data_IF_882426029164
#
_entry.id   IF_882426029164
#
_cell.length_a   1.000
_cell.length_b   1.000
_cell.length_c   1.000
_cell.angle_alpha   90.00
_cell.angle_beta   90.00
_cell.angle_gamma   90.00
#
_symmetry.space_group_name_H-M   'P 1'
#
loop_
_entity.id
_entity.type
_entity.pdbx_description
1 polymer ?
#
# COMPACT_ATOMS: atom_id res chain seq x y z
N UNK A 1 12.41 15.63 24.19
CA UNK A 1 12.77 15.10 23.38
C UNK A 1 14.04 14.21 22.87
N UNK A 2 15.32 14.65 23.79
CA UNK A 2 16.16 13.69 23.81
C UNK A 2 15.98 12.86 25.08
N UNK A 3 14.96 12.97 25.69
CA UNK A 3 14.84 11.87 26.93
C UNK A 3 13.65 11.02 26.13
N UNK A 4 12.51 11.34 25.29
CA UNK A 4 11.93 9.82 24.37
C UNK A 4 12.75 8.97 23.51
N UNK A 5 13.60 9.98 22.78
CA UNK A 5 14.47 9.16 22.13
C UNK A 5 15.35 8.30 22.98
N UNK A 6 16.04 8.37 23.91
CA UNK A 6 17.05 7.66 24.73
C UNK A 6 16.09 6.77 25.41
N UNK A 7 14.88 6.49 26.28
CA UNK A 7 14.05 5.46 26.23
C UNK A 7 13.61 4.59 25.39
N UNK A 8 13.31 4.73 24.40
CA UNK A 8 13.14 4.19 23.04
C UNK A 8 14.31 3.34 22.54
N UNK A 9 15.42 4.23 22.71
CA UNK A 9 16.63 3.58 22.11
C UNK A 9 16.84 2.18 23.60
N UNK A 10 16.41 2.20 25.00
CA UNK A 10 16.89 1.69 25.96
C UNK A 10 15.89 -0.06 25.60
N UNK A 11 14.82 -0.05 25.24
CA UNK A 11 13.30 -0.54 25.78
C UNK A 11 12.53 -1.15 24.24
N UNK A 12 13.25 -1.08 22.86
CA UNK A 12 12.57 -1.32 21.61
C UNK A 12 13.42 -1.61 21.35
N UNK A 13 13.32 -2.91 20.41
CA UNK A 13 13.83 -3.42 19.42
C UNK A 13 14.43 -2.49 18.21
N UNK A 14 15.68 -2.21 18.05
CA UNK A 14 16.18 -1.19 17.17
C UNK A 14 15.85 -2.02 15.73
N UNK A 15 14.42 -1.77 15.16
CA UNK A 15 13.85 -1.96 14.11
C UNK A 15 13.87 -1.35 12.57
N UNK A 16 13.79 -0.18 13.19
CA UNK A 16 13.30 1.02 12.27
C UNK A 16 14.60 2.09 12.46
N UNK A 17 15.06 2.79 11.78
CA UNK A 17 15.20 4.16 11.48
C UNK A 17 14.37 5.28 11.74
N UNK A 18 14.67 5.81 13.06
CA UNK A 18 13.40 6.84 13.53
C UNK A 18 13.84 8.43 12.61
N UNK A 19 12.32 9.04 12.12
CA UNK A 19 12.71 10.92 12.04
C UNK A 19 12.79 11.07 13.59
N UNK A 20 14.08 11.99 13.92
CA UNK A 20 14.04 12.41 15.66
C UNK A 20 12.78 13.60 15.76
N UNK A 21 12.13 13.00 15.47
CA UNK A 21 10.59 14.22 16.01
C UNK A 21 9.80 13.75 16.74
N UNK A 22 9.07 14.04 17.54
CA UNK A 22 8.23 13.18 18.36
C UNK A 22 6.62 13.84 17.98
N UNK A 23 5.93 13.22 16.85
CA UNK A 23 4.47 13.24 16.95
C UNK A 23 3.33 13.61 17.86
N UNK A 24 2.77 14.83 18.67
CA UNK A 24 1.74 14.39 19.42
C UNK A 24 0.53 14.36 19.00
N UNK A 25 0.09 15.36 18.26
CA UNK A 25 -1.26 15.20 17.46
C UNK A 25 -1.44 15.38 15.80
N UNK A 26 -3.08 14.78 15.46
CA UNK A 26 -2.60 14.98 14.60
C UNK A 26 -4.27 15.77 14.06
N UNK A 27 -4.48 16.64 12.62
CA UNK A 27 -6.06 16.67 12.44
C UNK A 27 -5.86 16.97 10.70
N UNK A 28 -6.59 16.50 9.76
CA UNK A 28 -7.22 16.23 8.49
C UNK A 28 -5.18 16.20 7.82
N UNK A 29 -4.57 16.89 7.24
CA UNK A 29 -3.36 16.79 6.60
C UNK A 29 -1.77 16.86 7.14
N UNK A 30 -2.70 17.76 8.58
CA UNK A 30 -1.42 17.86 9.23
C UNK A 30 -1.30 17.28 10.66
N UNK A 31 0.47 17.19 11.29
CA UNK A 31 0.91 16.65 12.26
C UNK A 31 0.87 17.72 13.08
N UNK A 32 1.64 17.64 14.44
CA UNK A 32 1.98 18.50 15.10
C UNK A 32 3.29 17.53 15.85
N UNK A 33 4.47 18.15 16.21
CA UNK A 33 5.25 17.79 17.25
C UNK A 33 5.47 18.40 18.90
N UNK A 34 6.02 17.67 19.39
CA UNK A 34 6.50 17.97 20.80
C UNK A 34 6.45 19.79 20.77
N UNK A 35 7.16 20.52 20.04
CA UNK A 35 7.57 21.54 19.85
C UNK A 35 6.37 22.73 19.54
N UNK A 36 5.07 22.07 18.96
CA UNK A 36 4.26 22.78 18.01
C UNK A 36 4.61 23.20 17.09
N UNK A 37 5.35 22.73 16.40
CA UNK A 37 6.01 22.61 14.56
C UNK A 37 5.03 21.66 14.22
N UNK A 38 4.06 22.38 13.40
CA UNK A 38 2.97 22.07 12.26
C UNK A 38 4.11 21.16 11.36
N UNK A 39 3.22 20.67 10.75
CA UNK A 39 3.98 19.53 9.52
C UNK A 39 3.01 18.98 8.32
N UNK A 40 2.73 19.45 7.37
CA UNK A 40 2.01 18.31 6.49
C UNK A 40 2.45 17.36 5.72
N UNK A 41 1.32 16.26 6.16
CA UNK A 41 1.38 14.77 6.60
C UNK A 41 1.25 14.20 4.82
N UNK A 42 2.22 14.11 4.24
CA UNK A 42 2.17 12.84 2.50
C UNK A 42 2.39 11.67 2.83
N UNK A 43 3.01 11.49 3.92
CA UNK A 43 3.16 9.69 3.91
C UNK A 43 1.61 9.56 4.53
N UNK A 44 1.32 10.04 5.45
CA UNK A 44 0.12 9.36 6.33
C UNK A 44 0.31 7.79 6.43
N UNK A 45 1.02 7.35 7.41
CA UNK A 45 1.53 6.50 8.20
C UNK A 45 1.83 5.23 6.81
N UNK A 46 2.23 5.78 5.85
CA UNK A 46 2.31 4.90 4.73
C UNK A 46 1.32 4.53 4.21
N UNK A 47 0.62 5.90 3.69
CA UNK A 47 -0.84 5.86 3.22
C UNK A 47 -2.03 4.91 3.74
N UNK A 48 -1.85 5.02 5.72
CA UNK A 48 -3.16 4.21 6.06
C UNK A 48 -3.85 5.45 6.29
N UNK A 49 -3.60 6.49 6.40
CA UNK A 49 -4.63 7.63 6.95
C UNK A 49 -5.42 8.15 5.62
N UNK A 50 -5.91 7.39 5.32
CA UNK A 50 -6.77 8.00 3.81
C UNK A 50 -7.57 8.77 4.15
N UNK A 51 -8.80 9.08 5.18
CA UNK A 51 -9.13 10.38 5.57
C UNK A 51 -8.54 11.55 6.43
N UNK A 52 -7.22 11.32 6.57
CA UNK A 52 -6.29 12.38 7.30
C UNK A 52 -6.45 11.62 8.88
N UNK A 53 -5.50 12.69 9.71
CA UNK A 53 -5.52 12.73 11.06
C UNK A 53 -7.13 13.24 11.82
N UNK A 54 -7.64 12.11 12.74
CA UNK A 54 -8.60 12.72 13.31
C UNK A 54 -9.65 13.01 12.83
N UNK A 55 -9.89 12.14 11.89
CA UNK A 55 -11.73 11.96 11.44
C UNK A 55 -12.56 12.21 12.31
N UNK A 56 -13.04 12.85 12.37
CA UNK A 56 -14.37 12.81 13.72
C UNK A 56 -15.47 11.60 13.19
N UNK A 57 -15.77 11.23 12.43
CA UNK A 57 -16.69 9.94 11.47
C UNK A 57 -16.27 9.02 11.82
N UNK A 58 -14.58 8.86 11.94
CA UNK A 58 -14.37 7.50 11.91
C UNK A 58 -13.19 7.60 14.02
N UNK A 59 -13.48 8.40 14.32
CA UNK A 59 -13.19 8.72 15.85
C UNK A 59 -15.00 7.93 16.48
N UNK A 60 -16.04 8.46 16.07
CA UNK A 60 -17.38 7.66 16.43
C UNK A 60 -17.36 6.73 16.11
N UNK A 61 -17.36 6.27 14.99
CA UNK A 61 -17.62 4.79 14.73
C UNK A 61 -16.81 3.89 15.52
N UNK A 62 -15.49 3.74 15.41
CA UNK A 62 -14.46 3.27 16.83
C UNK A 62 -15.43 3.31 18.23
N UNK A 63 -15.53 4.70 18.46
CA UNK A 63 -16.43 5.14 19.93
C UNK A 63 -17.66 3.88 20.21
N UNK A 64 -18.56 4.05 19.21
CA UNK A 64 -19.64 3.66 19.20
C UNK A 64 -19.71 1.75 19.10
N UNK A 65 -18.67 1.25 18.47
CA UNK A 65 -18.54 0.12 18.63
C UNK A 65 -17.59 -0.16 20.13
N UNK A 66 -16.78 0.15 20.09
CA UNK A 66 -15.45 0.05 21.67
C UNK A 66 -17.02 -0.25 22.54
N UNK A 67 -17.98 0.91 23.12
CA UNK A 67 -18.91 0.61 23.82
C UNK A 67 -19.59 -0.38 23.36
N UNK A 68 -19.98 -1.49 22.63
CA UNK A 68 -20.97 -2.15 22.37
C UNK A 68 -20.01 -3.29 22.26
N UNK A 69 -19.26 -3.53 21.79
CA UNK A 69 -18.22 -4.94 21.79
C UNK A 69 -16.60 -4.46 21.07
N UNK A 70 -15.83 -5.26 21.84
CA UNK A 70 -14.83 -5.16 20.99
C UNK A 70 -13.86 -5.85 20.35
N UNK A 71 -13.99 -7.10 20.89
CA UNK A 71 -14.00 -8.55 20.25
C UNK A 71 -14.69 -9.62 20.56
N UNK A 72 -14.95 -11.10 19.54
CA UNK A 72 -15.78 -11.93 19.85
C UNK A 72 -15.00 -13.25 19.74
N UNK A 73 -13.99 -12.72 18.80
CA UNK A 73 -13.49 -14.25 18.18
C UNK A 73 -14.02 -14.13 16.83
N UNK A 74 -13.66 -15.22 15.76
CA UNK A 74 -14.31 -15.65 14.60
C UNK A 74 -14.96 -17.17 14.34
N UNK A 75 -14.76 -17.11 15.92
CA UNK A 75 -15.95 -18.67 16.38
C UNK A 75 -17.65 -18.11 15.78
N UNK A 76 -17.77 -16.92 16.24
CA UNK A 76 -19.02 -15.94 16.27
C UNK A 76 -19.20 -15.26 15.20
N UNK A 77 -20.57 -14.76 14.24
CA UNK A 77 -20.72 -14.10 13.31
C UNK A 77 -20.70 -12.72 13.82
N UNK A 78 -20.93 -12.34 13.24
CA UNK A 78 -20.61 -10.52 13.59
C UNK A 78 -21.24 -9.18 12.69
N UNK A 79 -22.01 -8.40 12.81
CA UNK A 79 -22.63 -7.63 11.39
C UNK A 79 -21.81 -6.76 10.98
N UNK A 80 -20.58 -6.40 11.78
CA UNK A 80 -19.77 -5.61 11.53
C UNK A 80 -18.70 -5.78 10.06
N UNK A 81 -18.42 -7.12 10.69
CA UNK A 81 -17.29 -8.10 9.97
C UNK A 81 -18.52 -8.28 8.06
N UNK A 82 -19.61 -8.48 8.07
CA UNK A 82 -20.71 -9.15 6.87
C UNK A 82 -20.49 -7.72 6.33
N UNK A 83 -21.04 -6.87 7.17
CA UNK A 83 -21.18 -5.10 6.28
C UNK A 83 -19.84 -4.54 5.56
N UNK A 84 -18.52 -5.03 6.53
CA UNK A 84 -17.43 -4.55 6.01
C UNK A 84 -17.21 -5.16 4.64
N UNK A 85 -17.25 -6.84 4.51
CA UNK A 85 -17.62 -8.16 3.40
C UNK A 85 -18.00 -7.47 2.14
N UNK A 86 -19.45 -6.76 2.72
CA UNK A 86 -20.24 -6.79 1.57
C UNK A 86 -19.76 -5.64 0.85
N UNK A 87 -19.52 -4.63 1.01
CA UNK A 87 -19.00 -3.25 0.53
C UNK A 87 -17.89 -3.40 -0.23
N UNK A 88 -16.72 -4.22 0.42
CA UNK A 88 -15.63 -4.15 -0.23
C UNK A 88 -15.71 -5.56 -1.33
N UNK A 89 -16.34 -6.75 -1.14
CA UNK A 89 -16.60 -7.58 -2.52
C UNK A 89 -17.41 -7.05 -3.57
N UNK A 90 -17.84 -6.08 -3.19
CA UNK A 90 -19.34 -5.22 -4.58
C UNK A 90 -18.07 -4.32 -5.11
N UNK A 91 -17.30 -3.70 -4.61
CA UNK A 91 -16.43 -2.56 -5.10
C UNK A 91 -15.77 -3.02 -6.14
N UNK A 92 -14.79 -4.12 -5.75
CA UNK A 92 -14.19 -5.43 -6.24
C UNK A 92 -14.58 -6.26 -7.11
N UNK A 93 -15.91 -6.46 -7.23
CA UNK A 93 -16.51 -7.51 -7.69
C UNK A 93 -15.75 -8.80 -7.50
N UNK A 94 -15.49 -9.01 -6.62
CA UNK A 94 -14.97 -10.17 -5.79
C UNK A 94 -16.11 -11.08 -5.06
N UNK A 95 -15.98 -12.19 -4.97
CA UNK A 95 -17.10 -13.37 -4.25
C UNK A 95 -16.91 -13.79 -2.78
N UNK A 96 -15.43 -13.72 -2.27
CA UNK A 96 -15.34 -14.66 -1.45
C UNK A 96 -14.53 -13.78 -0.19
N UNK A 97 -14.23 -13.19 0.75
CA UNK A 97 -13.23 -12.40 1.81
C UNK A 97 -12.88 -13.10 2.94
N UNK A 98 -12.00 -13.10 3.49
CA UNK A 98 -11.31 -13.18 5.19
C UNK A 98 -10.72 -12.20 5.12
N UNK A 99 -10.56 -11.89 6.47
CA UNK A 99 -10.01 -10.35 7.06
C UNK A 99 -8.98 -11.00 8.20
N UNK A 100 -7.93 -10.50 8.17
CA UNK A 100 -6.56 -10.19 8.73
C UNK A 100 -6.11 -9.21 9.57
N UNK A 101 -4.96 -8.88 10.30
CA UNK A 101 -4.85 -7.64 10.76
C UNK A 101 -3.86 -6.47 9.98
N UNK A 102 -3.27 -7.25 9.17
CA UNK A 102 -1.78 -6.47 8.46
C UNK A 102 -1.77 -7.05 6.73
N UNK A 103 -1.27 -6.42 6.11
CA UNK A 103 -1.15 -6.79 4.64
C UNK A 103 -0.11 -8.01 4.40
N UNK A 104 1.08 -8.49 5.60
CA UNK A 104 1.48 -9.41 5.52
C UNK A 104 0.45 -10.56 5.94
N UNK A 105 -0.12 -10.60 6.39
CA UNK A 105 -0.99 -11.98 6.99
C UNK A 105 -1.77 -12.09 6.15
N UNK A 106 -2.32 -10.97 4.77
CA UNK A 106 -3.11 -10.87 3.71
C UNK A 106 -2.69 -12.03 2.45
N UNK A 107 -1.39 -11.52 2.12
CA UNK A 107 -0.41 -11.82 1.65
C UNK A 107 0.24 -13.45 1.80
N UNK A 108 0.12 -13.77 3.17
CA UNK A 108 0.66 -15.09 3.84
C UNK A 108 -1.13 -16.12 3.37
N UNK A 109 -1.50 -15.70 3.59
CA UNK A 109 -3.55 -16.24 3.22
C UNK A 109 -3.07 -16.69 1.42
N UNK A 110 -2.95 -15.47 0.93
CA UNK A 110 -2.77 -15.29 -0.72
C UNK A 110 -1.93 -16.93 -0.90
N UNK A 111 -0.57 -16.79 -0.34
CA UNK A 111 -0.07 -18.22 -0.71
C UNK A 111 -0.26 -19.52 -0.45
N UNK A 112 -1.20 -19.41 0.85
CA UNK A 112 -1.46 -20.72 1.10
C UNK A 112 -2.90 -21.20 0.38
N UNK A 113 -3.64 -19.97 -0.03
CA UNK A 113 -4.90 -20.20 -1.13
C UNK A 113 -4.56 -20.48 -2.29
N UNK A 114 -3.26 -20.21 -2.71
CA UNK A 114 -2.94 -20.47 -4.13
C UNK A 114 -2.21 -22.38 -4.14
N UNK A 115 -1.48 -22.12 -3.04
CA UNK A 115 -0.84 -23.71 -2.98
C UNK A 115 -1.89 -24.54 -3.09
N UNK A 116 -2.41 -24.63 -2.58
CA UNK A 116 -4.49 -25.47 -1.55
C UNK A 116 -4.86 -25.55 -3.08
N UNK A 117 -5.39 -24.34 -4.16
CA UNK A 117 -5.67 -24.17 -5.31
C UNK A 117 -5.19 -25.91 -5.99
N UNK A 118 -3.60 -25.26 -6.05
CA UNK A 118 -2.68 -25.91 -7.47
C UNK A 118 -2.36 -27.33 -6.62
N UNK A 119 -2.56 -27.52 -5.83
CA UNK A 119 -2.72 -29.00 -5.22
C UNK A 119 -3.87 -29.57 -5.91
N UNK A 120 -4.94 -28.93 -5.41
CA UNK A 120 -6.43 -29.35 -6.03
C UNK A 120 -6.47 -29.40 -7.35
N UNK A 121 -6.39 -28.45 -8.32
CA UNK A 121 -6.82 -28.06 -9.66
C UNK A 121 -5.46 -28.07 -10.29
N UNK A 122 -4.46 -28.07 -10.38
CA UNK A 122 -2.78 -28.64 -10.66
C UNK A 122 -1.87 -29.00 -10.69
N UNK A 123 -2.44 -30.13 -10.44
CA UNK A 123 -1.07 -31.39 -10.24
C UNK A 123 -0.33 -31.20 -9.11
N UNK A 124 -0.33 -30.64 -7.91
CA UNK A 124 0.42 -30.06 -6.97
C UNK A 124 1.20 -29.01 -7.58
N UNK A 125 0.99 -27.79 -8.28
CA UNK A 125 1.89 -26.64 -8.86
C UNK A 125 1.49 -25.73 -7.47
N UNK A 126 2.80 -25.25 -7.32
CA UNK A 126 3.14 -24.93 -5.94
C UNK A 126 4.00 -23.39 -6.09
N UNK A 127 4.60 -23.00 -7.16
CA UNK A 127 5.48 -22.15 -7.67
C UNK A 127 4.51 -20.55 -7.69
N UNK A 128 4.75 -19.88 -7.51
CA UNK A 128 4.83 -17.95 -7.33
C UNK A 128 5.67 -17.61 -7.92
N UNK A 129 5.23 -16.88 -9.04
CA UNK A 129 6.33 -16.01 -10.31
C UNK A 129 5.40 -14.32 -9.40
N UNK A 130 6.62 -13.89 -8.89
CA UNK A 130 6.93 -12.94 -7.96
C UNK A 130 8.02 -11.30 -8.83
N UNK A 131 6.91 -10.30 -8.92
CA UNK A 131 7.56 -8.96 -9.79
C UNK A 131 9.30 -8.97 -8.96
N UNK A 132 9.90 -8.34 -9.97
CA UNK A 132 11.46 -7.93 -9.24
C UNK A 132 11.12 -6.07 -8.62
N UNK A 133 11.77 -6.34 -7.77
CA UNK A 133 11.37 -4.82 -6.72
C UNK A 133 10.24 -4.66 -6.30
N UNK A 134 9.62 -5.81 -6.04
CA UNK A 134 8.38 -5.78 -5.07
C UNK A 134 8.55 -5.62 -3.44
N UNK A 135 7.32 -5.48 -2.41
CA UNK A 135 7.38 -5.61 -0.92
C UNK A 135 5.82 -6.34 -1.18
N UNK A 136 6.14 -7.10 -0.53
CA UNK A 136 4.97 -8.19 -0.09
C UNK A 136 4.96 -8.64 1.21
N UNK A 137 6.11 -7.85 2.14
CA UNK A 137 6.24 -8.00 3.52
C UNK A 137 7.22 -8.65 4.55
N UNK A 138 7.23 -8.35 5.85
CA UNK A 138 8.18 -8.49 6.20
C UNK A 138 8.21 -10.10 6.95
N UNK A 139 6.73 -11.31 7.19
CA UNK A 139 7.07 -12.65 7.82
C UNK A 139 7.79 -13.41 6.71
N UNK A 140 8.19 -14.33 7.06
CA UNK A 140 9.21 -15.32 6.50
C UNK A 140 9.00 -15.45 4.85
N UNK A 141 7.51 -15.92 5.02
CA UNK A 141 7.15 -16.20 3.12
C UNK A 141 6.93 -15.15 2.44
N UNK A 142 6.28 -13.79 3.26
CA UNK A 142 6.51 -12.36 2.63
C UNK A 142 7.51 -11.99 2.15
N UNK A 143 8.69 -11.89 3.03
CA UNK A 143 9.91 -11.68 2.77
C UNK A 143 10.32 -12.85 1.67
N UNK A 144 10.13 -13.82 1.62
CA UNK A 144 10.83 -14.42 0.35
C UNK A 144 10.42 -14.23 -0.38
N UNK A 145 8.97 -13.17 -0.46
CA UNK A 145 8.29 -13.12 -2.11
C UNK A 145 8.90 -11.51 -2.07
N UNK A 146 8.93 -10.91 -1.36
CA UNK A 146 9.92 -9.49 -1.64
C UNK A 146 11.20 -9.44 -2.29
N UNK A 147 11.74 -8.82 -3.26
CA UNK A 147 12.59 -8.71 -3.93
C UNK A 147 13.26 -7.40 -3.67
N UNK A 148 13.88 -7.23 -2.39
CA UNK A 148 15.00 -6.55 -1.51
C UNK A 148 16.10 -7.29 -0.61
N UNK A 149 17.68 -7.93 -1.44
CA UNK A 149 18.25 -8.61 -0.28
C UNK A 149 18.54 -8.00 0.58
N UNK A 150 18.44 -6.46 1.30
CA UNK A 150 18.36 -5.92 2.53
C UNK A 150 17.55 -6.33 3.17
N UNK A 151 16.80 -6.76 3.05
CA UNK A 151 15.58 -7.42 3.71
C UNK A 151 15.76 -9.08 4.15
N UNK A 152 16.47 -9.98 2.90
CA UNK A 152 16.57 -11.28 3.11
C UNK A 152 17.95 -11.94 3.69
N UNK A 153 19.06 -11.07 3.36
CA UNK A 153 20.40 -11.93 3.41
C UNK A 153 20.42 -12.53 5.19
N UNK A 154 19.85 -11.86 5.96
CA UNK A 154 20.15 -12.63 7.63
C UNK A 154 19.19 -13.38 8.11
N UNK A 155 18.02 -13.78 7.35
CA UNK A 155 17.11 -14.77 7.66
C UNK A 155 16.57 -16.13 6.29
N UNK A 156 18.12 -16.54 5.75
CA UNK A 156 18.14 -17.61 4.85
C UNK A 156 18.27 -19.07 5.97
N UNK A 157 17.19 -19.96 5.86
CA UNK A 157 16.75 -20.15 4.54
C UNK A 157 15.44 -19.66 4.31
N UNK A 158 15.37 -18.72 3.30
CA UNK A 158 13.93 -18.50 2.88
C UNK A 158 13.00 -19.76 2.21
N UNK A 159 11.90 -19.26 2.26
CA UNK A 159 10.56 -20.34 1.79
C UNK A 159 10.95 -20.23 0.22
N UNK A 160 11.25 -22.01 -0.29
CA UNK A 160 11.24 -22.17 -1.55
C UNK A 160 9.70 -22.12 -1.96
N UNK A 161 9.73 -22.02 -3.36
CA UNK A 161 8.67 -21.73 -4.39
C UNK A 161 7.94 -20.42 -4.63
N UNK A 162 9.34 -19.34 -4.82
CA UNK A 162 9.12 -18.09 -5.18
C UNK A 162 10.04 -18.04 -6.67
N UNK A 163 9.42 -17.61 -7.39
CA UNK A 163 10.66 -17.32 -8.82
C UNK A 163 10.39 -15.60 -9.15
N UNK A 164 11.35 -14.95 -9.29
CA UNK A 164 11.54 -13.70 -9.75
C UNK A 164 11.59 -13.17 -10.91
N UNK A 165 10.55 -12.53 -11.51
CA UNK A 165 10.58 -11.85 -13.15
C UNK A 165 10.49 -10.19 -13.29
N UNK A 166 11.29 -10.20 -14.34
CA UNK A 166 11.43 -8.46 -14.46
C UNK A 166 9.79 -7.70 -14.63
N UNK A 167 9.79 -6.45 -13.84
CA UNK A 167 8.18 -6.21 -13.79
C UNK A 167 8.32 -5.64 -15.01
N UNK A 168 7.07 -5.29 -15.16
CA UNK A 168 6.89 -4.96 -16.98
C UNK A 168 7.36 -5.42 -18.23
N UNK A 169 7.07 -6.88 -17.95
CA UNK A 169 7.64 -7.24 -19.17
C UNK A 169 6.82 -8.84 -18.91
N UNK A 170 6.40 -9.42 -20.04
CA UNK A 170 5.68 -10.39 -20.13
C UNK A 170 6.25 -11.69 -20.71
N UNK A 171 6.97 -11.56 -21.87
CA UNK A 171 7.88 -11.91 -21.87
C UNK A 171 9.42 -12.85 -21.10
N UNK A 172 9.17 -11.86 -20.05
CA UNK A 172 10.63 -13.03 -19.03
C UNK A 172 9.12 -13.61 -17.95
N UNK A 173 7.70 -13.23 -17.59
CA UNK A 173 7.13 -13.96 -17.15
C UNK A 173 6.53 -15.15 -17.86
N UNK A 174 6.63 -15.06 -19.22
CA UNK A 174 6.43 -16.44 -20.48
C UNK A 174 7.31 -17.02 -20.24
N UNK A 175 8.67 -17.13 -20.63
CA UNK A 175 10.14 -17.67 -19.54
C UNK A 175 9.84 -18.45 -18.56
N UNK A 176 9.47 -17.84 -17.78
CA UNK A 176 9.87 -18.70 -16.10
C UNK A 176 8.39 -19.28 -16.11
N UNK A 177 7.36 -19.38 -16.73
CA UNK A 177 6.18 -20.09 -16.26
C UNK A 177 6.80 -21.62 -16.58
N UNK A 178 6.29 -22.09 -15.56
CA UNK A 178 6.52 -23.89 -15.58
C UNK A 178 4.76 -24.63 -15.75
N UNK A 179 5.22 -25.76 -15.55
CA UNK A 179 3.97 -26.99 -15.05
C UNK A 179 3.79 -26.38 -13.72
N UNK A 180 4.66 -26.58 -12.55
CA UNK A 180 4.87 -26.37 -11.16
C UNK A 180 4.19 -24.18 -11.08
N UNK A 181 4.04 -23.67 -12.02
CA UNK A 181 3.37 -22.32 -11.77
C UNK A 181 2.25 -22.69 -11.28
N UNK A 182 1.75 -21.66 -9.92
CA UNK A 182 0.08 -22.03 -9.81
C UNK A 182 -0.20 -20.50 -10.32
N UNK A 183 0.56 -19.32 -9.50
CA UNK A 183 0.41 -17.87 -9.62
C UNK A 183 1.22 -17.03 -10.01
N UNK A 184 1.00 -15.75 -10.28
CA UNK A 184 1.26 -14.78 -10.49
C UNK A 184 1.09 -13.46 -9.74
N UNK A 185 2.10 -13.14 -8.99
CA UNK A 185 1.50 -12.06 -7.82
C UNK A 185 2.57 -10.98 -8.35
N UNK A 186 1.68 -9.69 -8.94
CA UNK A 186 2.42 -7.85 -8.59
C UNK A 186 1.59 -7.19 -7.81
N UNK A 187 1.94 -6.20 -7.93
CA UNK A 187 1.39 -5.05 -7.30
C UNK A 187 0.96 -4.36 -8.39
N UNK A 188 -0.16 -3.18 -9.15
CA UNK A 188 -0.42 -2.79 -10.08
C UNK A 188 0.43 -1.42 -10.35
N UNK A 189 0.83 -0.80 -9.45
CA UNK A 189 1.79 -0.11 -9.22
C UNK A 189 3.04 -0.23 -7.82
N UNK A 190 4.50 -0.45 -8.48
CA UNK A 190 5.36 -0.70 -7.16
C UNK A 190 5.56 0.43 -6.72
N UNK A 191 4.87 0.16 -5.25
CA UNK A 191 4.95 1.55 -3.88
C UNK A 191 6.59 1.75 -3.78
N UNK A 192 7.11 0.14 -3.06
CA UNK A 192 8.10 0.42 -2.65
C UNK A 192 9.42 0.49 -3.50
N UNK A 193 8.91 -0.06 -4.52
CA UNK A 193 9.93 -0.44 -5.98
C UNK A 193 10.18 0.91 -6.47
N UNK A 194 9.93 2.30 -6.18
CA UNK A 194 9.99 3.79 -6.46
C UNK A 194 8.74 3.96 -7.65
N UNK A 195 7.67 3.86 -6.72
CA UNK A 195 6.32 4.18 -7.32
C UNK A 195 6.32 3.59 -8.72
N UNK A 196 6.08 2.77 -9.43
CA UNK A 196 7.11 2.28 -10.84
C UNK A 196 5.42 1.69 -11.33
N UNK A 197 4.80 2.29 -12.43
CA UNK A 197 3.76 2.33 -12.99
C UNK A 197 4.08 1.35 -14.07
N UNK A 198 3.10 0.18 -14.94
CA UNK A 198 3.86 -0.49 -15.74
C UNK A 198 3.06 0.16 -16.91
N UNK A 199 3.34 -0.63 -17.98
CA UNK A 199 3.12 0.18 -19.30
C UNK A 199 1.62 -0.58 -19.50
N UNK A 200 1.05 0.30 -20.37
CA UNK A 200 -0.74 0.52 -20.27
C UNK A 200 -1.66 -0.55 -19.85
N UNK A 201 -0.34 -1.81 -21.08
CA UNK A 201 -1.44 -3.19 -21.74
C UNK A 201 -1.04 -4.30 -20.73
N UNK A 202 -0.05 -4.17 -19.85
CA UNK A 202 0.55 -4.67 -19.15
C UNK A 202 0.08 -5.88 -18.07
N UNK A 203 -0.94 -5.25 -17.52
CA UNK A 203 -1.71 -6.36 -16.86
C UNK A 203 -2.70 -6.74 -17.83
N UNK A 204 -3.37 -6.58 -18.66
CA UNK A 204 -3.77 -7.43 -19.72
C UNK A 204 -3.29 -8.33 -19.97
N UNK A 205 -2.12 -8.20 -20.57
CA UNK A 205 -1.54 -9.15 -21.25
C UNK A 205 -0.70 -10.38 -20.35
N UNK A 206 -0.89 -9.96 -18.91
CA UNK A 206 -0.66 -10.79 -17.44
C UNK A 206 -2.02 -11.61 -17.38
N UNK A 207 -3.08 -11.09 -17.34
CA UNK A 207 -4.39 -11.76 -17.13
C UNK A 207 -4.78 -12.67 -18.27
N UNK A 208 -4.31 -12.21 -19.66
CA UNK A 208 -3.92 -13.00 -20.65
C UNK A 208 -3.50 -14.21 -20.62
N UNK A 209 -2.27 -14.54 -20.23
CA UNK A 209 -1.57 -15.46 -19.80
C UNK A 209 -1.84 -16.38 -18.82
N UNK A 210 -2.35 -15.48 -17.89
CA UNK A 210 -2.61 -16.65 -16.52
C UNK A 210 -4.08 -17.45 -17.24
N UNK A 211 -4.98 -16.67 -18.10
CA UNK A 211 -6.62 -17.31 -18.47
C UNK A 211 -5.33 -18.61 -19.43
N UNK A 212 -4.44 -18.65 -20.42
CA UNK A 212 -4.54 -19.54 -21.03
C UNK A 212 -3.66 -20.41 -20.81
N UNK A 213 -2.83 -20.03 -19.20
CA UNK A 213 -1.97 -21.35 -18.99
C UNK A 213 -2.36 -22.19 -17.28
N UNK A 214 -4.17 -21.69 -17.24
CA UNK A 214 -4.62 -22.05 -16.20
C UNK A 214 -3.57 -21.44 -14.91
N UNK A 215 -3.15 -20.29 -14.31
CA UNK A 215 -2.09 -19.68 -13.50
C UNK A 215 -3.08 -18.29 -12.82
N UNK A 216 -3.57 -18.57 -11.28
CA UNK A 216 -3.93 -17.61 -10.78
C UNK A 216 -3.35 -16.20 -10.92
N UNK A 217 -4.16 -15.12 -11.12
CA UNK A 217 -3.20 -13.90 -11.08
C UNK A 217 -3.98 -13.45 -9.64
N UNK A 218 -2.75 -12.94 -9.11
CA UNK A 218 -2.87 -12.02 -7.69
C UNK A 218 -2.11 -11.03 -7.47
N UNK A 219 -3.07 -10.23 -6.84
CA UNK A 219 -3.11 -8.70 -6.65
C UNK A 219 -3.01 -8.24 -5.72
N UNK A 220 -1.50 -7.54 -5.06
CA UNK A 220 -1.36 -6.98 -4.10
C UNK A 220 -1.84 -5.60 -4.40
N UNK A 221 -3.64 -5.26 -3.73
CA UNK A 221 -3.64 -4.05 -3.48
C UNK A 221 -3.74 -2.99 -2.42
N UNK A 222 -2.98 -3.61 -1.35
CA UNK A 222 -2.25 -3.23 0.42
C UNK A 222 -2.14 -1.81 0.22
N UNK A 223 -1.37 -1.23 -0.93
CA UNK A 223 -1.03 0.11 -1.07
C UNK A 223 -1.95 0.67 -2.31
N UNK A 224 -2.54 0.05 -3.69
CA UNK A 224 -2.92 1.07 -4.60
C UNK A 224 -3.86 0.82 -4.33
N UNK A 225 -5.01 -0.09 -3.61
CA UNK A 225 -6.49 -0.16 -3.43
C UNK A 225 -7.00 1.42 -2.53
N UNK A 226 -8.00 1.07 -2.00
CA UNK A 226 -9.04 1.88 -1.06
C UNK A 226 -9.00 3.08 -1.85
N UNK A 227 -9.17 3.77 -3.16
CA UNK A 227 -9.16 5.04 -4.01
C UNK A 227 -7.81 5.72 -4.12
N UNK A 228 -6.77 5.12 -3.57
CA UNK A 228 -5.31 5.68 -3.34
C UNK A 228 -4.67 5.99 -5.08
N UNK A 229 -5.79 5.13 -6.00
CA UNK A 229 -4.91 5.65 -7.17
C UNK A 229 -6.27 6.45 -8.41
N UNK A 230 -7.23 6.84 -7.73
CA UNK A 230 -8.40 7.42 -8.31
C UNK A 230 -9.68 7.24 -8.52
N UNK A 231 -9.29 5.77 -8.78
CA UNK A 231 -10.51 4.63 -8.58
C UNK A 231 -10.31 3.47 -7.15
N UNK A 232 -11.54 2.81 -7.13
CA UNK A 232 -11.81 2.04 -5.83
C UNK A 232 -10.13 0.72 -5.84
N UNK A 233 -10.19 0.37 -6.56
CA UNK A 233 -9.13 -0.46 -6.61
C UNK A 233 -8.12 -0.35 -8.55
N UNK A 234 -7.17 -0.09 -7.87
CA UNK A 234 -5.68 -0.10 -9.20
C UNK A 234 -6.13 -0.89 -10.70
N UNK A 235 -6.51 -2.37 -10.35
CA UNK A 235 -6.65 -3.54 -11.51
C UNK A 235 -8.02 -2.60 -12.14
N UNK A 236 -8.98 -2.01 -11.89
CA UNK A 236 -9.70 -1.62 -12.23
C UNK A 236 -9.74 -0.82 -13.49
N UNK A 237 -8.38 0.30 -13.49
CA UNK A 237 -8.09 1.15 -14.44
C UNK A 237 -7.61 0.06 -15.87
N UNK A 238 -7.40 -1.38 -16.09
CA UNK A 238 -7.04 -1.65 -16.61
C UNK A 238 -8.68 -2.71 -17.29
N UNK A 239 -9.47 -2.82 -16.64
CA UNK A 239 -10.83 -3.81 -16.41
C UNK A 239 -10.59 -4.80 -16.24
N UNK A 240 -9.64 -5.01 -15.95
CA UNK A 240 -9.46 -6.82 -15.40
C UNK A 240 -9.91 -7.25 -14.32
N UNK A 241 -10.10 -8.72 -14.21
CA UNK A 241 -10.37 -9.27 -12.64
C UNK A 241 -9.60 -10.27 -12.21
N UNK A 242 -9.05 -10.15 -10.78
CA UNK A 242 -7.68 -10.89 -10.47
C UNK A 242 -8.48 -12.25 -9.92
N UNK A 243 -8.08 -13.13 -9.81
CA UNK A 243 -8.31 -13.79 -9.08
C UNK A 243 -8.54 -14.21 -7.48
N UNK A 244 -7.47 -13.23 -7.17
CA UNK A 244 -7.00 -13.13 -5.41
C UNK A 244 -6.49 -11.49 -5.81
N UNK A 245 -7.23 -11.05 -4.64
CA UNK A 245 -7.06 -9.64 -4.87
C UNK A 245 -6.69 -9.13 -2.53
N UNK A 246 -5.34 -9.00 -2.44
CA UNK A 246 -5.20 -8.43 -1.03
C UNK A 246 -4.88 -7.18 -0.81
N UNK A 247 -5.82 -6.62 0.21
CA UNK A 247 -5.97 -5.26 0.88
C UNK A 247 -5.49 -4.91 2.23
N UNK A 248 -4.90 -4.18 2.83
CA UNK A 248 -4.80 -3.72 4.10
C UNK A 248 -4.57 -1.99 3.92
N UNK A 249 -3.60 -1.20 5.34
CA UNK A 249 -2.78 -0.08 4.56
C UNK A 249 -4.47 0.70 4.72
N UNK A 250 -4.70 0.95 3.67
CA UNK A 250 -5.96 2.45 4.05
C UNK A 250 -7.07 1.88 4.20
N UNK A 251 -7.38 0.86 4.04
CA UNK A 251 -8.83 -0.43 4.64
C UNK A 251 -8.90 0.36 6.24
N UNK A 252 -7.86 0.13 7.01
CA UNK A 252 -8.41 0.39 8.33
C UNK A 252 -8.77 2.22 8.61
N UNK A 253 -7.78 2.74 7.60
CA UNK A 253 -8.32 4.49 8.30
C UNK A 253 -6.85 4.67 9.21
N UNK A 254 -6.43 3.46 9.35
CA UNK A 254 -5.08 3.89 10.47
C UNK A 254 -5.24 2.67 11.71
N UNK A 255 -6.55 1.77 11.56
CA UNK A 255 -6.61 0.55 12.19
C UNK A 255 -6.11 -0.69 12.01
N UNK A 256 -5.21 -1.64 12.42
CA UNK A 256 -4.67 -2.54 11.95
C UNK A 256 -5.79 -3.53 11.31
N UNK A 257 -5.84 -3.89 10.01
CA UNK A 257 -7.01 -4.63 9.90
C UNK A 257 -6.16 -5.09 7.82
N UNK A 258 -6.42 -6.63 7.71
CA UNK A 258 -5.96 -6.55 6.36
C UNK A 258 -7.73 -7.52 5.89
N UNK A 259 -7.45 -7.90 4.40
CA UNK A 259 -7.98 -8.88 4.01
C UNK A 259 -7.23 -10.00 2.76
N UNK A 260 -8.05 -10.82 2.16
CA UNK A 260 -8.03 -11.45 0.66
C UNK A 260 -9.39 -11.54 0.24
N UNK A 261 -9.02 -10.99 -1.02
CA UNK A 261 -10.55 -11.66 -1.70
C UNK A 261 -10.57 -12.44 -2.42
N UNK A 262 -11.17 -13.01 -2.97
CA UNK A 262 -11.58 -14.47 -4.30
C UNK A 262 -12.60 -14.51 -4.95
N UNK A 263 -12.33 -14.79 -6.23
CA UNK A 263 -13.55 -15.73 -7.06
C UNK A 263 -13.41 -16.29 -6.24
N UNK A 264 -15.09 -17.56 -6.71
CA UNK A 264 -15.65 -18.50 -6.05
C UNK A 264 -14.84 -19.81 -6.43
N UNK A 265 -14.56 -19.70 -7.56
CA UNK A 265 -13.92 -20.67 -8.42
C UNK A 265 -12.41 -21.16 -7.68
N UNK A 266 -11.65 -19.82 -7.06
CA UNK A 266 -10.18 -19.73 -6.11
C UNK A 266 -10.69 -20.06 -4.65
N UNK A 267 -11.86 -19.80 -3.89
CA UNK A 267 -12.35 -20.66 -2.70
C UNK A 267 -12.37 -22.23 -2.14
N UNK A 268 -11.17 -22.24 -1.83
CA UNK A 268 -10.67 -23.40 -1.45
C UNK A 268 -10.48 -23.99 -0.17
N UNK A 269 -10.50 -22.86 0.66
CA UNK A 269 -9.84 -23.13 1.98
C UNK A 269 -11.56 -23.66 2.32
N UNK A 270 -11.14 -24.63 3.41
CA UNK A 270 -11.84 -25.17 4.65
C UNK A 270 -11.87 -24.78 5.60
N UNK A 271 -12.81 -25.27 7.18
CA UNK A 271 -12.32 -25.15 8.30
C UNK A 271 -11.43 -25.59 8.91
N UNK A 272 -10.60 -25.03 9.92
CA UNK A 272 -9.02 -25.18 9.84
C UNK A 272 -7.57 -25.46 9.55
N UNK A 273 -8.38 -24.78 8.00
CA UNK A 273 -6.49 -24.46 6.69
C UNK A 273 -5.99 -23.32 7.17
N UNK A 274 -7.07 -22.07 7.47
CA UNK A 274 -6.52 -20.77 8.43
C UNK A 274 -7.27 -20.22 8.98
N UNK A 275 -6.50 -19.29 9.98
CA UNK A 275 -7.11 -18.41 10.96
C UNK A 275 -6.30 -17.45 11.35
N UNK A 276 -6.59 -16.55 12.03
CA UNK A 276 -6.90 -15.12 13.01
C UNK A 276 -7.39 -15.34 14.37
N UNK A 277 -6.41 -14.67 15.62
CA UNK A 277 -6.97 -14.74 16.56
C UNK A 277 -7.84 -13.32 16.36
N UNK A 278 -7.50 -12.44 15.92
CA UNK A 278 -7.71 -10.87 15.67
C UNK A 278 -8.32 -10.25 14.49
N UNK A 279 -8.14 -11.59 13.35
CA UNK A 279 -8.55 -10.99 12.31
C UNK A 279 -10.04 -11.26 11.96
N UNK A 280 -10.59 -9.82 11.63
CA UNK A 280 -12.06 -9.45 11.36
C UNK A 280 -12.31 -8.75 12.77
N UNK A 281 -11.30 -8.55 13.72
CA UNK A 281 -11.99 -7.54 14.55
C UNK A 281 -13.19 -7.15 14.66
N UNK A 282 -14.15 -6.97 15.55
CA UNK A 282 -15.52 -6.19 15.01
C UNK A 282 -15.11 -4.24 15.45
N UNK A 283 -13.94 -4.28 16.24
CA UNK A 283 -14.11 -2.69 16.33
C UNK A 283 -13.65 -2.62 14.85
N UNK A 284 -12.32 -2.71 14.54
CA UNK A 284 -11.11 -2.86 13.27
C UNK A 284 -12.04 -3.08 12.29
N UNK A 285 -13.00 -3.48 12.09
CA UNK A 285 -14.46 -4.26 11.06
C UNK A 285 -15.17 -2.84 10.72
N UNK A 286 -15.77 -2.27 11.85
CA UNK A 286 -16.72 -1.44 12.04
C UNK A 286 -16.25 0.11 11.75
N UNK A 287 -14.87 0.34 11.95
CA UNK A 287 -13.93 1.33 11.59
C UNK A 287 -13.40 1.66 10.33
N UNK A 288 -13.31 0.27 9.49
CA UNK A 288 -12.99 -0.15 8.17
C UNK A 288 -14.29 0.08 7.37
N UNK A 289 -15.46 -0.52 7.79
CA UNK A 289 -16.65 -0.11 7.28
C UNK A 289 -17.41 0.68 7.23
N UNK A 290 -16.84 2.43 8.16
CA UNK A 290 -16.95 3.94 8.08
C UNK A 290 -15.93 4.09 6.65
N UNK A 291 -14.78 4.00 6.54
CA UNK A 291 -13.89 4.42 5.89
C UNK A 291 -13.95 3.74 4.58
N UNK A 292 -14.29 2.46 4.14
CA UNK A 292 -15.06 2.20 2.93
C UNK A 292 -16.10 3.14 2.42
N UNK A 293 -17.07 3.15 3.15
CA UNK A 293 -18.45 3.72 2.84
C UNK A 293 -17.88 5.24 2.54
N UNK A 294 -17.12 5.88 3.18
CA UNK A 294 -16.99 7.17 2.61
C UNK A 294 -16.14 7.18 1.19
N UNK A 295 -15.13 6.17 1.12
CA UNK A 295 -14.55 6.35 -0.18
C UNK A 295 -15.24 5.74 -1.21
N UNK A 296 -15.96 4.91 -1.42
CA UNK A 296 -16.71 4.38 -2.47
C UNK A 296 -18.04 4.87 -2.97
N UNK A 297 -17.97 5.72 -2.41
CA UNK A 297 -19.23 6.49 -2.90
C UNK A 297 -18.77 7.84 -4.26
N UNK A 298 -19.81 7.62 -5.27
CA UNK A 298 -19.88 8.14 -6.19
C UNK A 298 -18.76 9.79 -6.13
N UNK A 299 -19.22 10.82 -5.17
CA UNK A 299 -18.84 12.06 -5.20
C UNK A 299 -17.87 11.54 -4.22
N UNK A 300 -16.94 11.03 -3.84
CA UNK A 300 -15.66 11.04 -2.72
C UNK A 300 -14.53 10.64 -4.16
N UNK A 301 -15.15 9.58 -5.29
CA UNK A 301 -14.12 9.49 -6.15
C UNK A 301 -13.93 10.07 -7.05
N UNK A 302 -15.26 11.34 -7.24
CA UNK A 302 -14.96 12.26 -8.21
C UNK A 302 -13.84 13.49 -8.17
N UNK A 303 -14.14 13.33 -6.27
CA UNK A 303 -13.24 14.39 -5.55
C UNK A 303 -11.83 13.94 -5.49
N UNK A 304 -11.66 12.56 -5.65
CA UNK A 304 -9.74 12.21 -5.67
C UNK A 304 -9.79 11.84 -7.00
N UNK A 305 -10.32 11.73 -8.37
CA UNK A 305 -10.07 11.91 -9.38
C UNK A 305 -9.86 13.41 -9.54
N UNK A 306 -10.60 14.76 -9.59
CA UNK A 306 -10.03 16.14 -9.48
C UNK A 306 -8.75 16.34 -8.93
N UNK A 307 -8.88 15.83 -7.72
CA UNK A 307 -8.02 16.44 -6.83
C UNK A 307 -6.18 16.05 -7.52
N UNK A 308 -6.76 14.33 -8.09
CA UNK A 308 -5.29 14.19 -8.93
C UNK A 308 -4.92 14.51 -9.91
N UNK A 309 -6.00 15.20 -10.42
CA UNK A 309 -5.39 16.23 -12.01
C UNK A 309 -4.82 17.78 -11.33
N UNK A 310 -5.16 18.30 -10.44
CA UNK A 310 -4.30 19.34 -9.86
C UNK A 310 -2.88 19.02 -9.49
N UNK A 311 -2.77 17.61 -8.59
CA UNK A 311 -1.47 17.70 -8.62
C UNK A 311 -0.95 16.87 -9.57
N UNK A 312 -1.35 16.64 -10.49
CA UNK A 312 -0.73 16.29 -12.02
C UNK A 312 -0.34 17.16 -12.32
N UNK A 313 -0.76 18.42 -12.65
CA UNK A 313 -0.51 19.45 -13.17
C UNK A 313 0.65 20.89 -12.22
N UNK A 314 0.51 20.32 -11.09
CA UNK A 314 1.37 21.27 -10.18
C UNK A 314 2.82 20.45 -9.92
N UNK A 315 2.70 18.84 -10.52
CA UNK A 315 3.98 18.43 -10.42
C UNK A 315 4.59 18.66 -12.05
N UNK A 316 3.63 18.75 -12.72
CA UNK A 316 4.34 18.91 -14.53
C UNK A 316 4.96 19.91 -14.68
N UNK A 317 4.54 21.46 -13.96
CA UNK A 317 4.76 22.27 -13.79
C UNK A 317 6.67 22.36 -12.98
N UNK A 318 6.63 21.83 -11.77
CA UNK A 318 7.58 21.27 -11.08
C UNK A 318 8.90 20.95 -12.00
N UNK A 319 7.93 19.76 -13.18
CA UNK A 319 9.18 18.93 -13.80
C UNK A 319 9.67 20.16 -14.61
N UNK A 320 8.99 20.99 -15.27
CA UNK A 320 9.25 21.96 -16.27
C UNK A 320 10.05 22.87 -15.74
N UNK A 321 9.85 23.38 -14.27
CA UNK A 321 10.67 24.21 -14.01
C UNK A 321 11.94 24.18 -13.31
N UNK A 322 12.58 22.70 -13.32
CA UNK A 322 13.14 22.48 -12.35
C UNK A 322 14.14 21.40 -12.93
N UNK A 323 15.24 21.53 -13.50
CA UNK A 323 16.09 20.61 -14.10
C UNK A 323 16.67 19.32 -13.25
N UNK A 324 16.57 19.44 -11.81
CA UNK A 324 16.72 18.41 -11.07
C UNK A 324 16.09 17.19 -11.15
N UNK A 325 14.75 17.28 -11.46
CA UNK A 325 13.23 16.38 -11.42
C UNK A 325 13.49 16.39 -13.36
N UNK A 326 13.75 14.80 -13.22
CA UNK A 326 13.53 13.81 -14.56
C UNK A 326 12.57 13.48 -14.73
N UNK A 327 11.59 12.93 -14.17
CA UNK A 327 10.13 12.22 -14.23
C UNK A 327 9.49 12.04 -13.31
N UNK A 328 8.28 12.27 -13.78
CA UNK A 328 6.68 11.88 -13.04
C UNK A 328 6.43 10.19 -12.98
N UNK A 329 5.89 9.77 -11.88
CA UNK A 329 5.52 8.36 -11.44
C UNK A 329 4.18 8.35 -10.95
N UNK A 330 3.51 7.24 -10.83
CA UNK A 330 2.52 6.71 -10.26
C UNK A 330 1.39 7.61 -10.58
N UNK A 331 0.23 7.04 -10.10
CA UNK A 331 -0.92 7.63 -10.62
C UNK A 331 -2.32 7.67 -9.35
N UNK A 332 -3.05 9.01 -9.70
CA UNK A 332 -3.99 9.03 -8.64
C UNK A 332 -2.90 10.19 -7.43
N UNK A 333 -3.34 9.60 -6.08
CA UNK A 333 -2.74 10.58 -5.06
C UNK A 333 -1.08 9.70 -4.75
N UNK A 334 -1.12 8.23 -5.13
CA UNK A 334 0.36 7.53 -4.85
C UNK A 334 1.56 8.49 -6.31
N UNK A 335 2.12 9.61 -5.77
CA UNK A 335 3.38 9.96 -7.09
C UNK A 335 4.30 9.89 -6.61
N UNK A 336 5.19 9.69 -7.13
CA UNK A 336 6.88 9.20 -7.25
C UNK A 336 7.32 10.68 -7.95
N UNK A 337 8.49 11.66 -7.41
CA UNK A 337 9.11 12.58 -8.20
C UNK A 337 10.69 11.73 -8.50
N UNK A 338 10.99 11.26 -9.37
CA UNK A 338 12.26 10.94 -9.46
C UNK A 338 13.36 12.51 -9.67
N UNK A 339 14.48 12.85 -9.45
CA UNK A 339 15.32 12.99 -9.25
C UNK A 339 16.84 12.28 -10.45
N UNK A 340 17.52 13.57 -11.05
CA UNK A 340 18.42 13.44 -11.69
C UNK A 340 20.10 12.64 -11.02
N UNK A 341 19.67 13.00 -9.60
CA UNK A 341 20.83 12.40 -8.64
C UNK A 341 20.45 11.90 -7.78
N UNK A 342 20.74 10.80 -7.02
CA UNK A 342 21.01 10.57 -5.40
C UNK A 342 20.64 11.14 -4.44
N UNK A 343 19.53 12.02 -4.48
CA UNK A 343 19.93 12.96 -3.16
C UNK A 343 18.37 13.12 -2.71
N UNK A 344 18.10 12.26 -3.07
CA UNK A 344 16.17 12.27 -2.31
C UNK A 344 15.90 12.09 -0.42
N UNK A 345 16.73 11.31 -0.14
CA UNK A 345 16.70 10.96 1.04
C UNK A 345 17.09 12.73 1.56
N UNK A 346 18.09 13.28 1.12
CA UNK A 346 18.65 14.63 1.49
C UNK A 346 17.33 15.65 1.69
N UNK A 347 16.84 15.38 0.26
CA UNK A 347 15.34 16.48 -0.18
C UNK A 347 14.73 16.09 1.09
N UNK A 348 13.87 14.55 1.29
CA UNK A 348 13.24 14.53 2.20
C UNK A 348 13.49 15.16 3.19
N UNK A 349 14.64 14.99 3.93
CA UNK A 349 15.00 15.89 5.13
C UNK A 349 14.55 17.11 5.04
N UNK A 350 14.91 18.24 4.29
CA UNK A 350 14.47 19.35 3.75
C UNK A 350 13.83 19.76 3.65
N UNK A 351 12.79 19.09 3.06
CA UNK A 351 11.50 18.95 3.45
C UNK A 351 11.01 18.96 4.94
N UNK A 352 11.13 18.01 5.51
CA UNK A 352 11.03 18.15 7.25
C UNK A 352 11.15 19.26 7.58
N UNK A 353 12.77 20.03 7.49
CA UNK A 353 12.93 21.01 7.89
C UNK A 353 11.96 21.85 7.81
N UNK A 354 11.77 21.86 6.22
CA UNK A 354 10.41 23.00 5.96
C UNK A 354 8.98 22.75 6.46
N UNK A 355 8.49 21.88 7.12
CA UNK A 355 7.39 21.70 7.53
C UNK A 355 6.83 20.84 6.49
N UNK A 356 7.18 19.73 5.74
CA UNK A 356 6.52 18.71 4.79
C UNK A 356 7.03 17.34 4.94
N UNK A 357 6.12 16.39 5.47
CA UNK A 357 6.41 15.35 5.67
C UNK A 357 6.25 14.40 4.35
N UNK A 358 7.65 13.70 3.50
CA UNK A 358 7.72 12.74 2.82
C UNK A 358 8.63 12.02 2.82
N UNK A 359 8.65 10.65 1.88
CA UNK A 359 9.69 9.69 2.03
C UNK A 359 10.16 9.35 0.77
N UNK A 360 11.42 9.08 0.74
CA UNK A 360 12.48 8.64 -0.57
C UNK A 360 11.84 6.90 -0.13
N UNK A 361 11.63 6.97 -1.73
CA UNK A 361 11.68 5.16 -1.76
C UNK A 361 13.02 4.57 -2.40
N UNK A 362 13.43 5.07 -3.52
CA UNK A 362 15.03 5.05 -3.82
C UNK A 362 15.84 6.17 -3.73
N UNK A 363 17.17 5.72 -3.64
CA UNK A 363 18.23 7.46 -3.69
C UNK A 363 17.57 8.20 -4.70
N UNK A 364 17.04 8.22 -5.47
CA UNK A 364 16.86 9.19 -6.33
C UNK A 364 15.13 9.46 -6.72
N UNK A 365 14.28 9.10 -5.48
CA UNK A 365 12.74 8.78 -5.66
C UNK A 365 11.94 9.37 -4.70
N UNK A 366 11.13 10.78 -4.70
CA UNK A 366 10.39 11.28 -3.70
C UNK A 366 9.16 10.79 -3.86
N UNK A 367 8.31 9.87 -3.06
CA UNK A 367 7.29 9.59 -2.72
C UNK A 367 6.09 10.62 -1.93
N UNK A 368 4.76 10.78 -2.81
CA UNK A 368 3.65 11.54 -1.93
C UNK A 368 2.67 10.66 -2.71
N UNK A 369 2.05 10.89 -0.89
CA UNK A 369 0.91 9.89 -0.45
C UNK A 369 0.11 11.05 0.59
N UNK A 370 -0.45 12.31 0.09
CA UNK A 370 -1.59 12.30 0.84
C UNK A 370 -2.71 12.26 1.19
N UNK A 371 -3.55 12.59 2.29
CA UNK A 371 -4.98 12.13 2.29
C UNK A 371 -5.76 12.29 1.30
N UNK A 372 -6.58 11.32 1.33
CA UNK A 372 -7.57 11.41 -0.16
C UNK A 372 -8.27 12.70 0.03
N UNK A 373 -9.03 13.42 0.80
CA UNK A 373 -9.24 14.70 0.98
C UNK A 373 -8.76 15.77 1.55
N UNK A 374 -7.30 15.86 0.52
CA UNK A 374 -6.30 16.71 0.71
C UNK A 374 -6.86 18.06 0.08
N UNK A 375 -6.45 18.76 0.56
CA UNK A 375 -7.17 20.42 -0.49
C UNK A 375 -6.15 20.99 -1.26
N UNK A 376 -6.76 21.83 -2.18
CA UNK A 376 -5.67 22.18 -3.40
C UNK A 376 -4.43 23.38 -2.86
N UNK A 377 -5.36 24.06 -1.40
CA UNK A 377 -4.33 24.94 -0.60
C UNK A 377 -2.95 23.76 -0.20
N UNK A 378 -3.00 22.80 0.20
CA UNK A 378 -2.46 22.03 1.15
C UNK A 378 -1.28 21.50 -0.20
N UNK A 379 -1.95 21.10 -1.59
CA UNK A 379 -1.54 20.41 -2.68
C UNK A 379 -0.30 21.59 -2.97
N UNK A 380 -0.81 22.54 -2.86
CA UNK A 380 0.03 24.25 -3.91
C UNK A 380 1.07 24.47 -2.74
N UNK A 381 0.52 24.30 -1.51
CA UNK A 381 1.88 24.41 -0.04
C UNK A 381 3.33 23.47 -0.17
N UNK A 382 2.29 22.37 -0.72
CA UNK A 382 3.76 20.97 -0.92
C UNK A 382 4.20 21.11 -1.60
N UNK A 383 3.84 21.50 -3.19
CA UNK A 383 4.63 21.71 -4.41
C UNK A 383 5.92 23.14 -4.39
N UNK A 384 5.25 24.15 -3.38
CA UNK A 384 6.54 24.72 -3.37
C UNK A 384 7.38 24.42 -2.32
N UNK A 385 7.11 23.89 -0.88
CA UNK A 385 8.07 23.09 0.07
C UNK A 385 8.94 22.15 -0.90
N UNK A 386 8.59 21.07 -1.67
CA UNK A 386 9.59 20.45 -2.38
C UNK A 386 10.58 21.13 -3.40
N UNK A 387 9.86 22.29 -4.03
CA UNK A 387 10.80 22.92 -4.88
C UNK A 387 11.71 23.78 -4.39
N UNK A 388 11.59 24.32 -3.39
CA UNK A 388 12.85 25.20 -2.26
C UNK A 388 13.86 24.07 -2.23
N UNK A 389 12.99 22.92 -1.28
CA UNK A 389 13.79 21.97 -0.93
C UNK A 389 15.32 21.15 -2.08
N UNK A 390 14.58 21.12 -2.90
CA UNK A 390 14.93 20.43 -4.10
C UNK A 390 16.55 21.42 -4.35
N UNK A 391 15.85 23.02 -4.53
CA UNK A 391 16.93 23.66 -4.79
C UNK A 391 17.85 24.05 -3.62
N UNK A 392 17.17 24.09 -2.44
CA UNK A 392 18.69 23.98 -1.29
C UNK A 392 19.95 23.06 -1.31
N UNK A 393 18.99 21.89 -1.47
CA UNK A 393 19.85 20.26 -1.33
C UNK A 393 20.98 20.58 -2.70
N UNK A 394 20.39 20.77 -3.99
CA UNK A 394 21.53 20.90 -5.22
C UNK A 394 22.50 21.84 -4.81
N UNK A 395 22.10 23.24 -4.35
CA UNK A 395 23.03 23.91 -4.32
C UNK A 395 24.50 24.12 -3.15
N UNK A 396 23.78 22.80 -2.19
CA UNK A 396 24.62 22.38 -1.08
C UNK A 396 25.64 21.45 -1.95
N UNK A 397 25.08 20.51 -3.29
CA UNK A 397 25.75 19.28 -3.70
C UNK A 397 26.82 20.26 -4.16
N UNK A 398 26.62 21.19 -4.88
CA UNK A 398 27.33 22.17 -6.48
C UNK A 398 28.34 22.65 -5.40
N UNK A 399 28.67 23.26 -4.28
CA UNK A 399 29.42 23.72 -3.54
C UNK A 399 30.26 22.77 -2.93
N UNK A 400 30.38 21.91 -2.62
CA UNK A 400 31.21 20.28 -2.09
C UNK A 400 32.01 19.89 -3.17
#
# INVERSE_FOLDING_TARGET
>A
MKDIQRKEAKIFMQVANRIPITIIKGKGSYVWDDKEKRYLDFICGIATNLLGHADNGLALAISKQAKKLVHISNIFYSEPQIALAEILLKSAKMDRIWFCNSGAEANEAAFKLARKWGKKNKKGAYEILVAKNSFHGRTIATISATDNQNYKKDFEPLLKGFKFFKFDNINDIKKKTSKKTVAILLEPIQGEGGVVTPSQNYLNQVREWCDKNKILLMLDEIQTGMGRTGIAWAHQHNKIKPDVLTTAKGLGGGLPIGGIMCTEEVNVFSPGDHGSTFGGNVLTCAGAYYVASQLFNKKMIKTIQDTSKILDNLLMELLQDNEDVVKLRGRGLLRGIELNKNIAPEVAQQCINNGLLINPVRPNVLRLMPPLNVSIKQLNDAKKIIEKSIIEVTRKVQNV
#
